data_IF_554443472834
#
_entry.id   IF_554443472834
#
_cell.length_a   1.000
_cell.length_b   1.000
_cell.length_c   1.000
_cell.angle_alpha   90.00
_cell.angle_beta   90.00
_cell.angle_gamma   90.00
#
_symmetry.space_group_name_H-M   'P 1'
#
loop_
_entity.id
_entity.type
_entity.pdbx_description
1 polymer ?
#
# COMPACT_ATOMS: atom_id res chain seq x y z
N UNK A 1 22.25 -0.44 -26.73
CA UNK A 1 21.62 -0.23 -27.33
C UNK A 1 19.76 0.12 -27.15
N UNK A 2 19.48 0.96 -26.80
CA UNK A 2 17.97 1.04 -26.49
C UNK A 2 17.18 0.72 -28.05
N UNK A 3 16.70 -0.59 -27.81
CA UNK A 3 15.69 -0.95 -29.05
C UNK A 3 14.41 -0.02 -28.92
N UNK A 4 14.56 0.86 -29.87
CA UNK A 4 13.04 1.55 -30.07
C UNK A 4 11.58 0.85 -30.19
N UNK A 5 11.18 1.11 -28.43
CA UNK A 5 10.37 0.34 -27.95
C UNK A 5 8.99 1.13 -28.05
N UNK A 6 8.92 2.17 -28.50
CA UNK A 6 7.73 3.59 -28.87
C UNK A 6 6.53 3.10 -29.73
N UNK A 7 5.71 3.04 -29.46
CA UNK A 7 4.34 2.35 -30.02
C UNK A 7 4.12 1.28 -30.20
N UNK A 8 5.38 0.44 -29.48
CA UNK A 8 5.38 -1.73 -29.20
C UNK A 8 3.77 -1.42 -28.09
N UNK A 9 2.69 -1.91 -28.20
CA UNK A 9 1.65 -2.94 -27.39
C UNK A 9 2.34 -3.73 -26.24
N UNK A 10 1.39 -3.23 -24.66
CA UNK A 10 2.16 -4.29 -23.81
C UNK A 10 1.00 -4.52 -23.23
N UNK A 11 0.45 -5.83 -22.50
CA UNK A 11 -0.67 -6.58 -21.84
C UNK A 11 0.30 -6.64 -20.58
N UNK A 12 -1.02 -5.54 -19.51
CA UNK A 12 -0.66 -6.17 -18.16
C UNK A 12 -2.05 -7.00 -17.41
N UNK A 13 -1.38 -7.89 -16.80
CA UNK A 13 -2.91 -8.81 -16.45
C UNK A 13 -2.89 -8.35 -14.74
N UNK A 14 -3.74 -8.02 -14.51
CA UNK A 14 -3.94 -7.57 -13.18
C UNK A 14 -3.74 -6.24 -12.89
N UNK A 15 -4.50 -5.86 -12.19
CA UNK A 15 -5.20 -4.22 -12.16
C UNK A 15 -4.75 -3.74 -10.55
N UNK A 16 -4.24 -5.05 -9.83
CA UNK A 16 -3.32 -4.44 -8.46
C UNK A 16 -2.70 -2.78 -8.55
N UNK A 17 -2.16 -2.29 -7.26
CA UNK A 17 -1.68 -1.17 -7.36
C UNK A 17 0.06 -1.18 -8.21
N UNK A 18 0.80 -2.60 -8.48
CA UNK A 18 1.50 -2.88 -9.36
C UNK A 18 1.40 -3.21 -10.28
N UNK A 19 0.63 -3.67 -10.55
CA UNK A 19 -0.21 -3.41 -12.54
C UNK A 19 -0.49 -2.09 -12.89
N UNK A 20 -1.29 -1.18 -12.13
CA UNK A 20 -1.44 0.16 -12.37
C UNK A 20 -0.23 0.96 -12.70
N UNK A 21 0.76 0.73 -11.71
CA UNK A 21 2.16 1.43 -11.63
C UNK A 21 3.18 1.19 -12.96
N UNK A 22 3.16 -0.17 -13.16
CA UNK A 22 3.90 -0.40 -14.12
C UNK A 22 3.16 -0.09 -15.52
N UNK A 23 2.12 -0.14 -15.94
CA UNK A 23 1.08 0.35 -17.02
C UNK A 23 1.74 1.85 -17.04
N UNK A 24 1.55 2.63 -15.92
CA UNK A 24 1.53 4.05 -15.95
C UNK A 24 2.67 4.37 -16.83
N UNK A 25 4.32 3.89 -16.08
CA UNK A 25 5.60 3.78 -15.78
C UNK A 25 6.11 3.13 -17.92
N UNK A 26 5.88 2.20 -18.27
CA UNK A 26 5.81 2.04 -19.49
C UNK A 26 4.85 2.97 -20.69
N UNK A 27 3.43 3.69 -20.19
CA UNK A 27 3.24 4.54 -20.69
C UNK A 27 3.45 5.72 -20.59
N UNK A 28 4.47 6.12 -20.31
CA UNK A 28 4.99 7.33 -19.81
C UNK A 28 6.94 6.99 -21.09
N UNK A 29 7.14 5.86 -20.77
CA UNK A 29 8.07 5.54 -22.26
C UNK A 29 7.31 5.46 -23.29
N UNK A 30 6.17 5.67 -23.76
CA UNK A 30 6.04 5.56 -25.09
C UNK A 30 5.18 4.54 -25.69
N UNK A 31 4.91 3.65 -24.68
CA UNK A 31 4.43 2.22 -25.16
C UNK A 31 2.86 2.29 -24.79
N UNK A 32 1.96 1.54 -25.98
CA UNK A 32 0.81 1.07 -25.93
C UNK A 32 0.14 0.20 -25.00
N UNK A 33 -0.28 0.53 -23.53
CA UNK A 33 -0.55 -0.11 -22.82
C UNK A 33 -2.07 -0.48 -22.01
N UNK A 34 -2.36 -1.70 -22.04
CA UNK A 34 -3.70 -2.38 -21.81
C UNK A 34 -3.78 -3.33 -20.45
N UNK A 35 -4.77 -2.72 -19.72
CA UNK A 35 -4.50 -3.67 -18.07
C UNK A 35 -5.83 -4.37 -18.58
N UNK A 36 -5.26 -5.87 -18.01
CA UNK A 36 -7.03 -6.64 -18.02
C UNK A 36 -6.85 -7.18 -16.49
N UNK A 37 -7.83 -6.49 -15.89
CA UNK A 37 -8.34 -6.70 -14.05
C UNK A 37 -9.63 -7.51 -14.55
N UNK A 38 -9.07 -8.71 -13.99
CA UNK A 38 -11.33 -9.40 -13.70
C UNK A 38 -12.04 -8.72 -12.80
N UNK A 39 -11.25 -7.81 -11.53
CA UNK A 39 -12.81 -6.73 -11.16
C UNK A 39 -13.36 -5.94 -11.84
N UNK A 40 -13.92 -5.26 -11.76
CA UNK A 40 -14.73 -4.19 -11.93
C UNK A 40 -14.46 -2.90 -11.43
N UNK A 41 -13.03 -2.86 -10.24
CA UNK A 41 -12.34 -1.67 -10.55
C UNK A 41 -10.92 -1.88 -10.08
N UNK A 42 -10.16 -0.86 -10.55
CA UNK A 42 -8.61 -0.87 -10.44
C UNK A 42 -8.51 -0.37 -8.63
N UNK A 43 -7.40 -1.11 -8.80
CA UNK A 43 -6.44 -0.84 -7.05
C UNK A 43 -6.32 -1.77 -6.47
N UNK A 44 -6.88 -3.19 -6.85
CA UNK A 44 -6.66 -4.79 -5.99
C UNK A 44 -7.25 -4.51 -4.47
N UNK A 45 -5.81 -4.93 -3.74
CA UNK A 45 -6.25 -4.79 -2.19
C UNK A 45 -6.16 -3.62 -1.83
N UNK A 46 -5.39 -2.37 -2.33
CA UNK A 46 -5.55 -0.94 -2.02
C UNK A 46 -6.44 0.16 -2.52
N UNK A 47 -7.50 -0.90 -3.30
CA UNK A 47 -8.95 -0.74 -3.18
C UNK A 47 -9.83 -0.15 -2.03
N UNK A 48 -10.82 0.10 -2.21
CA UNK A 48 -12.26 0.36 -1.56
C UNK A 48 -13.17 -0.63 -1.74
N UNK A 49 -13.82 -1.02 -0.35
CA UNK A 49 -15.18 -1.72 -0.73
C UNK A 49 -16.11 -0.80 0.46
N UNK A 50 -17.55 -0.89 -0.33
CA UNK A 50 -19.07 -0.23 0.59
C UNK A 50 -19.17 -1.35 1.83
N UNK A 51 -19.25 -0.58 2.59
CA UNK A 51 -19.51 -1.06 3.93
C UNK A 51 -20.78 -0.06 4.84
N UNK A 52 -22.15 -0.61 5.34
CA UNK A 52 -22.60 0.36 5.98
C UNK A 52 -22.70 2.26 5.42
N UNK A 53 -22.49 2.15 4.20
CA UNK A 53 -22.69 3.46 3.66
C UNK A 53 -21.35 4.35 3.84
N UNK A 54 -20.16 3.83 4.13
CA UNK A 54 -19.06 4.37 3.88
C UNK A 54 -18.01 3.44 3.24
N UNK A 55 -17.11 4.03 2.89
CA UNK A 55 -16.16 3.75 2.13
C UNK A 55 -14.77 3.09 2.74
N UNK A 56 -14.14 1.76 2.96
CA UNK A 56 -13.38 1.32 3.53
C UNK A 56 -12.68 0.89 3.12
N UNK A 57 -11.10 0.42 3.37
CA UNK A 57 -10.49 -0.33 2.58
C UNK A 57 -10.38 -1.69 2.80
N UNK A 58 -10.24 -2.22 1.65
CA UNK A 58 -10.34 -3.35 1.44
C UNK A 58 -9.32 -4.18 1.97
N UNK A 59 -7.76 -3.81 2.19
CA UNK A 59 -6.59 -4.39 3.19
C UNK A 59 -6.01 -3.36 3.77
N UNK A 60 -5.99 -3.20 4.94
CA UNK A 60 -4.96 -2.73 5.93
C UNK A 60 -3.66 -2.54 4.72
N UNK A 61 -3.62 -0.93 4.64
CA UNK A 61 -2.00 -0.70 3.70
C UNK A 61 -1.12 0.59 4.67
N UNK A 62 -0.57 0.95 4.73
CA UNK A 62 0.12 2.30 5.04
C UNK A 62 1.44 2.30 4.46
N UNK A 63 1.75 3.70 4.08
CA UNK A 63 2.30 4.25 3.68
C UNK A 63 3.49 5.14 4.54
N UNK A 64 4.80 4.73 4.50
CA UNK A 64 5.41 4.81 5.60
C UNK A 64 5.97 6.83 5.42
N UNK A 65 6.53 7.37 5.87
CA UNK A 65 7.14 8.56 5.63
C UNK A 65 8.54 8.51 5.22
N UNK A 66 9.44 7.38 5.18
CA UNK A 66 10.51 7.10 4.96
C UNK A 66 10.20 6.16 3.47
N UNK A 67 8.86 5.81 2.87
CA UNK A 67 9.42 5.34 1.74
C UNK A 67 9.87 6.09 0.62
N UNK A 68 10.48 6.76 0.03
CA UNK A 68 10.25 7.84 -0.91
C UNK A 68 10.22 7.30 -1.87
N UNK A 69 10.01 5.94 -2.41
CA UNK A 69 9.49 5.65 -4.27
C UNK A 69 8.00 5.79 -4.40
N UNK A 70 7.26 5.44 -2.97
CA UNK A 70 6.44 5.83 -2.95
C UNK A 70 5.48 7.40 -2.95
N UNK A 71 6.32 7.91 -2.46
CA UNK A 71 6.54 9.38 -2.59
C UNK A 71 6.73 10.23 -3.39
N UNK A 72 7.44 9.86 -3.99
CA UNK A 72 7.75 10.19 -5.80
C UNK A 72 6.71 9.83 -6.52
N UNK A 73 6.19 8.57 -6.60
CA UNK A 73 4.95 8.30 -7.48
C UNK A 73 3.77 9.21 -7.10
N UNK A 74 3.56 8.91 -5.86
CA UNK A 74 2.50 9.92 -5.72
C UNK A 74 2.69 11.41 -5.80
N UNK A 75 3.78 11.84 -5.84
CA UNK A 75 4.39 13.50 -6.24
C UNK A 75 4.10 13.00 -8.13
N UNK A 76 4.80 12.25 -8.82
CA UNK A 76 4.66 12.25 -9.99
C UNK A 76 2.60 11.98 -10.45
N UNK A 77 2.21 11.28 -10.03
CA UNK A 77 0.57 11.31 -10.41
C UNK A 77 -0.13 12.62 -9.67
N UNK A 78 0.34 13.32 -9.16
CA UNK A 78 0.10 15.00 -9.09
C UNK A 78 -1.63 14.71 -7.64
N UNK A 79 -0.75 14.17 -6.92
CA UNK A 79 -1.87 13.77 -5.33
C UNK A 79 -1.28 14.10 -4.43
N UNK A 80 -0.02 14.84 -4.54
CA UNK A 80 0.50 14.94 -3.30
C UNK A 80 0.15 15.62 -2.32
N UNK A 81 -0.79 16.71 -2.28
CA UNK A 81 -1.26 17.15 -1.81
C UNK A 81 -2.24 16.91 -0.63
N UNK A 82 -2.88 15.77 -1.20
CA UNK A 82 -3.69 14.94 -0.57
C UNK A 82 -3.29 13.99 0.36
N UNK A 83 -2.38 13.81 0.23
CA UNK A 83 -0.81 12.55 1.01
C UNK A 83 -0.97 13.67 2.10
N UNK A 84 -1.43 13.12 3.70
CA UNK A 84 -0.98 13.75 4.83
C UNK A 84 -0.51 12.78 5.48
N UNK A 85 0.54 12.63 6.05
CA UNK A 85 0.73 12.27 7.45
C UNK A 85 0.29 12.26 8.74
N UNK A 86 -0.06 11.22 9.57
CA UNK A 86 -0.05 11.59 11.15
C UNK A 86 0.00 9.96 11.68
N UNK A 87 0.58 10.93 13.12
CA UNK A 87 0.66 10.04 13.89
C UNK A 87 -0.05 9.09 14.71
N UNK A 88 -0.17 7.38 14.12
CA UNK A 88 -1.05 6.77 14.71
C UNK A 88 -0.63 5.76 16.10
N UNK A 89 -1.60 5.39 16.70
CA UNK A 89 -1.31 4.67 17.64
C UNK A 89 -1.70 2.68 17.47
N UNK A 90 -0.80 2.27 17.51
CA UNK A 90 -0.88 0.59 17.50
C UNK A 90 -1.33 -0.17 18.53
N UNK A 91 -1.89 -1.08 18.07
CA UNK A 91 -2.28 -2.32 19.63
C UNK A 91 -2.35 -3.65 19.29
N UNK A 92 -2.54 -4.39 20.26
CA UNK A 92 -2.39 -5.73 19.90
C UNK A 92 -4.06 -5.61 20.64
N UNK A 93 -4.51 -6.96 20.11
CA UNK A 93 -5.98 -7.28 20.92
C UNK A 93 -5.36 -8.80 21.19
N UNK A 94 -5.78 -9.41 22.01
CA UNK A 94 -5.64 -10.55 22.71
C UNK A 94 -6.38 -11.12 24.08
N UNK A 95 -7.25 -12.46 24.10
CA UNK A 95 -8.35 -12.39 24.85
C UNK A 95 -9.35 -11.49 26.07
N UNK A 96 -9.34 -10.79 25.01
CA UNK A 96 -10.49 -9.81 25.18
C UNK A 96 -10.03 -8.73 25.78
N UNK A 97 -8.37 -8.43 25.58
CA UNK A 97 -8.10 -7.02 26.52
C UNK A 97 -7.12 -6.36 24.83
N UNK A 98 -7.06 -5.81 25.17
CA UNK A 98 -6.12 -4.32 24.16
C UNK A 98 -4.95 -3.96 24.93
N UNK A 99 -3.95 -3.92 24.40
CA UNK A 99 -2.25 -3.22 24.63
C UNK A 99 -1.63 -2.96 23.58
N UNK A 100 -1.15 -1.60 24.03
CA UNK A 100 -0.47 -0.47 23.38
C UNK A 100 0.73 -0.74 22.46
N UNK A 101 0.87 -0.86 21.79
CA UNK A 101 2.27 -1.45 20.71
C UNK A 101 2.94 -0.62 19.95
N UNK A 102 3.38 1.02 20.86
CA UNK A 102 3.47 1.92 20.06
C UNK A 102 5.53 2.25 20.40
N UNK A 103 5.60 1.55 21.48
CA UNK A 103 7.01 1.74 22.36
C UNK A 103 8.13 0.57 22.34
N UNK A 104 9.64 0.72 22.56
CA UNK A 104 9.65 -0.71 23.10
C UNK A 104 9.93 -0.93 24.73
N UNK A 105 8.88 0.02 25.59
CA UNK A 105 8.15 -0.18 26.82
C UNK A 105 6.98 -0.94 26.31
N UNK A 106 5.98 -0.72 26.08
CA UNK A 106 5.05 -1.44 25.19
C UNK A 106 5.53 -3.11 25.16
N UNK A 107 6.54 -2.97 24.74
CA UNK A 107 6.81 -4.27 23.57
C UNK A 107 7.59 -5.02 25.39
N UNK A 108 8.58 -4.59 26.13
CA UNK A 108 8.78 -4.72 27.09
C UNK A 108 7.46 -5.36 28.08
N UNK A 109 6.75 -4.52 28.39
CA UNK A 109 5.73 -4.72 28.94
C UNK A 109 4.68 -5.79 28.45
N UNK A 110 4.70 -6.11 27.35
CA UNK A 110 3.26 -6.95 26.66
C UNK A 110 3.79 -8.54 27.53
N UNK A 111 1.77 -8.37 27.91
CA UNK A 111 1.87 -9.68 29.04
C UNK A 111 1.78 -11.30 28.32
N UNK A 112 1.76 -11.74 27.02
CA UNK A 112 1.59 -12.34 26.34
C UNK A 112 3.10 -12.69 26.15
N UNK A 113 3.92 -12.10 26.35
CA UNK A 113 5.45 -12.67 25.69
C UNK A 113 6.02 -12.76 27.25
N UNK A 114 6.87 -13.93 27.64
CA UNK A 114 7.60 -14.44 28.59
C UNK A 114 8.96 -13.35 28.15
N UNK A 115 9.82 -13.59 29.17
CA UNK A 115 11.08 -12.92 29.50
C UNK A 115 12.40 -13.33 28.42
N UNK A 116 11.75 -14.69 28.37
CA UNK A 116 12.86 -15.47 26.89
C UNK A 116 12.25 -14.53 25.70
N UNK A 117 11.05 -14.65 25.62
CA UNK A 117 10.48 -14.04 23.84
C UNK A 117 10.63 -12.78 23.99
N UNK A 118 10.82 -11.50 24.68
CA UNK A 118 10.66 -9.81 24.82
C UNK A 118 12.00 -10.02 24.42
N UNK A 119 13.40 -10.83 24.68
CA UNK A 119 15.02 -10.51 24.38
C UNK A 119 15.44 -11.37 23.42
N UNK A 120 14.40 -12.01 22.44
CA UNK A 120 14.78 -12.85 21.53
C UNK A 120 14.62 -11.89 20.25
#
# INVERSE_FOLDING_TARGET
MTSDIKGKRVAVVGGGIMGVTLAYKLSQRGLSVTIFERGDNLGGLAGFMPYDGLRIDRFYHTILSSDMTMQSLIEESGVRDRLHFTATKQGFYDNGQHYPFNTPVDFMLFPPLNLFQRVR
#
